data_IF_630328042454
#
_entry.id   IF_630328042454
#
_cell.length_a   1.000
_cell.length_b   1.000
_cell.length_c   1.000
_cell.angle_alpha   90.00
_cell.angle_beta   90.00
_cell.angle_gamma   90.00
#
_symmetry.space_group_name_H-M   'P 1'
#
loop_
_entity.id
_entity.type
_entity.pdbx_description
1 polymer ?
#
# COMPACT_ATOMS: atom_id res chain seq x y z
N UNK A 1 -11.91 -12.71 15.98
CA UNK A 1 -11.51 -11.57 16.14
C UNK A 1 -12.35 -10.34 16.31
N UNK A 2 -12.37 -9.43 17.06
CA UNK A 2 -13.05 -8.00 16.86
C UNK A 2 -12.01 -7.18 15.80
N UNK A 3 -12.63 -5.98 14.71
CA UNK A 3 -11.55 -5.76 13.91
C UNK A 3 -11.00 -4.58 14.60
N UNK A 4 -10.38 -4.52 15.18
CA UNK A 4 -9.33 -3.75 16.14
C UNK A 4 -8.93 -2.18 15.21
N UNK A 5 -9.07 -2.30 13.55
CA UNK A 5 -8.94 -1.78 12.86
C UNK A 5 -10.12 -0.75 12.25
N UNK A 6 -9.68 0.63 12.03
CA UNK A 6 -11.29 1.48 12.10
C UNK A 6 -10.62 1.54 10.67
N UNK A 7 -9.52 2.23 10.65
CA UNK A 7 -9.38 2.52 8.99
C UNK A 7 -8.03 1.84 7.73
N UNK A 8 -8.42 2.25 6.90
CA UNK A 8 -7.62 1.31 5.62
C UNK A 8 -7.09 2.43 5.39
N UNK A 9 -5.61 2.95 5.55
CA UNK A 9 -4.94 3.39 4.22
C UNK A 9 -4.25 2.70 3.47
N UNK A 10 -4.26 2.84 2.25
CA UNK A 10 -4.02 2.30 0.69
C UNK A 10 -3.31 3.12 -0.12
N UNK A 11 -2.49 2.52 -0.48
CA UNK A 11 -1.32 2.93 -1.22
C UNK A 11 -1.47 2.31 -2.45
N UNK A 12 -1.23 2.14 -3.58
CA UNK A 12 -1.23 1.95 -4.72
C UNK A 12 -0.15 2.59 -5.71
N UNK A 13 0.65 1.46 -6.54
CA UNK A 13 1.65 2.57 -7.58
C UNK A 13 1.90 1.14 -8.45
N UNK A 14 2.65 2.26 -9.45
CA UNK A 14 3.16 0.97 -10.48
C UNK A 14 4.60 1.28 -10.65
N UNK A 15 5.65 0.14 -11.17
CA UNK A 15 6.79 0.57 -10.41
C UNK A 15 8.02 0.21 -11.78
N UNK A 16 8.48 1.14 -12.76
CA UNK A 16 9.83 1.24 -13.10
C UNK A 16 10.29 -0.54 -13.22
N UNK A 17 9.98 -1.52 -14.47
CA UNK A 17 10.52 -3.05 -14.29
C UNK A 17 11.46 -2.92 -13.72
N UNK A 18 12.66 -2.00 -14.24
CA UNK A 18 13.86 -2.35 -13.58
C UNK A 18 14.50 -2.05 -12.05
N UNK A 19 12.86 -2.04 -11.29
CA UNK A 19 13.28 -1.49 -9.96
C UNK A 19 12.55 -2.42 -9.33
N UNK A 20 11.70 -3.31 -9.88
CA UNK A 20 10.59 -4.30 -9.57
C UNK A 20 11.04 -5.08 -8.37
N UNK A 21 12.07 -5.73 -8.57
CA UNK A 21 13.16 -6.92 -7.67
C UNK A 21 13.45 -6.23 -6.37
N UNK A 22 13.68 -4.72 -6.49
CA UNK A 22 14.18 -3.98 -5.54
C UNK A 22 13.23 -3.54 -4.96
N UNK A 23 12.18 -2.89 -5.86
CA UNK A 23 10.56 -2.22 -4.18
C UNK A 23 10.52 -3.59 -3.74
N UNK A 24 10.20 -4.89 -4.21
CA UNK A 24 9.95 -5.68 -3.51
C UNK A 24 10.79 -6.24 -2.36
N UNK A 25 11.75 -6.24 -2.65
CA UNK A 25 12.77 -6.63 -1.35
C UNK A 25 12.75 -5.18 -0.65
N UNK A 26 12.89 -4.79 -0.68
CA UNK A 26 12.95 -3.11 0.22
C UNK A 26 11.53 -3.28 1.06
N UNK A 27 10.55 -3.37 0.55
CA UNK A 27 9.61 -3.20 0.98
C UNK A 27 8.89 -4.10 1.62
N UNK A 28 9.25 -5.39 1.66
CA UNK A 28 8.93 -6.32 2.15
C UNK A 28 9.89 -6.92 3.74
N UNK A 29 11.20 -6.16 3.73
CA UNK A 29 12.52 -6.29 4.68
C UNK A 29 12.36 -4.79 5.33
N UNK A 30 12.40 -4.08 4.85
CA UNK A 30 12.56 -2.65 5.43
C UNK A 30 10.83 -1.64 5.44
N UNK A 31 10.41 -1.35 4.26
CA UNK A 31 9.50 -0.27 4.35
C UNK A 31 8.10 -0.77 5.61
N UNK A 32 7.59 -1.93 5.04
CA UNK A 32 6.68 -2.58 5.74
C UNK A 32 6.45 -2.73 7.12
N UNK A 33 7.92 -3.75 7.52
CA UNK A 33 7.90 -4.46 8.82
C UNK A 33 8.45 -2.38 9.71
N UNK A 34 8.95 -1.74 9.18
CA UNK A 34 9.08 -0.17 9.82
C UNK A 34 8.03 0.51 10.19
N UNK A 35 6.92 0.63 9.38
CA UNK A 35 5.63 1.37 9.50
C UNK A 35 5.03 0.72 10.51
N UNK A 36 4.78 -0.73 10.54
CA UNK A 36 4.29 -1.36 11.18
C UNK A 36 4.71 -1.51 12.77
N UNK A 37 6.07 -0.37 12.90
CA UNK A 37 6.71 -0.18 14.74
C UNK A 37 5.85 1.08 15.22
N UNK A 38 5.21 1.98 13.81
CA UNK A 38 4.64 3.06 14.46
C UNK A 38 2.91 2.79 15.12
N UNK A 39 2.98 3.38 16.41
CA UNK A 39 1.71 3.03 16.99
C UNK A 39 0.67 3.08 16.69
N UNK A 40 -0.48 2.70 16.74
CA UNK A 40 -2.07 2.01 15.95
C UNK A 40 -1.72 1.80 14.44
N UNK A 41 -0.11 1.55 14.12
CA UNK A 41 -0.68 0.36 13.13
C UNK A 41 -1.29 -0.95 13.51
N UNK A 42 -1.78 -1.25 13.00
CA UNK A 42 -2.18 -3.06 13.24
C UNK A 42 -1.32 -3.90 12.77
N UNK A 43 -1.51 -3.91 11.66
CA UNK A 43 -0.56 -4.36 10.46
C UNK A 43 -0.77 -4.09 9.11
N UNK A 44 0.50 -4.52 7.92
CA UNK A 44 -0.19 -4.18 6.90
C UNK A 44 0.28 -5.83 5.65
N UNK A 45 -0.91 -5.16 4.42
CA UNK A 45 -0.77 -6.40 3.67
C UNK A 45 -0.24 -5.32 2.16
N UNK A 46 1.07 -6.05 1.19
CA UNK A 46 1.14 -6.05 -0.09
C UNK A 46 0.44 -7.14 -0.90
N UNK A 47 0.06 -6.47 -1.86
CA UNK A 47 -0.99 -6.97 -2.78
C UNK A 47 -0.21 -6.89 -4.12
N UNK A 48 -0.36 -7.57 -5.14
CA UNK A 48 0.05 -7.67 -6.47
C UNK A 48 -0.98 -7.86 -7.14
N UNK A 49 -1.40 -6.99 -8.25
CA UNK A 49 -2.66 -7.46 -9.12
C UNK A 49 -2.30 -8.83 -10.13
N UNK A 50 -3.36 -9.67 -9.47
CA UNK A 50 -3.24 -11.05 -10.71
C UNK A 50 -4.29 -11.33 -11.64
N UNK A 51 -4.41 -11.11 -12.68
CA UNK A 51 -5.24 -11.71 -13.70
C UNK A 51 -6.12 -12.87 -13.92
N UNK A 52 -7.37 -13.37 -13.39
CA UNK A 52 -8.18 -14.30 -12.61
C UNK A 52 -9.40 -14.13 -13.62
N UNK A 53 -9.95 -15.15 -14.02
CA UNK A 53 -11.38 -15.55 -14.30
C UNK A 53 -12.14 -14.79 -13.47
N UNK A 54 -13.19 -13.49 -13.76
CA UNK A 54 -13.85 -13.70 -12.92
C UNK A 54 -15.55 -14.01 -13.14
N UNK A 55 -16.15 -13.97 -12.25
CA UNK A 55 -17.61 -14.16 -12.59
C UNK A 55 -17.82 -13.30 -13.80
N UNK A 56 -19.31 -13.45 -14.53
CA UNK A 56 -19.63 -12.78 -15.65
C UNK A 56 -20.21 -11.72 -14.77
N UNK A 57 -21.07 -11.42 -13.69
CA UNK A 57 -21.39 -10.67 -12.62
C UNK A 57 -19.58 -9.25 -11.89
N UNK A 58 -19.23 -10.38 -12.13
CA UNK A 58 -17.74 -9.62 -11.24
C UNK A 58 -16.87 -9.36 -11.97
N UNK A 59 -16.84 -9.33 -13.16
CA UNK A 59 -16.13 -8.71 -14.56
C UNK A 59 -16.28 -7.13 -14.00
N UNK A 60 -15.70 -6.50 -14.29
CA UNK A 60 -15.99 -5.13 -14.02
C UNK A 60 -16.33 -4.61 -15.37
N UNK A 61 -17.64 -4.98 -16.38
CA UNK A 61 -18.01 -4.20 -17.14
C UNK A 61 -17.13 -2.61 -16.87
N UNK A 62 -16.37 -2.61 -17.98
CA UNK A 62 -15.16 -1.64 -18.20
C UNK A 62 -16.08 0.00 -17.78
N UNK A 63 -16.11 0.13 -16.53
CA UNK A 63 -17.02 0.83 -16.11
C UNK A 63 -15.79 2.61 -16.22
N UNK A 64 -14.82 2.26 -15.79
CA UNK A 64 -13.24 3.01 -15.21
C UNK A 64 -12.37 2.99 -16.90
N UNK A 65 -12.22 4.01 -17.37
CA UNK A 65 -10.99 3.55 -18.74
C UNK A 65 -9.86 3.68 -17.74
N UNK A 66 -9.47 3.97 -16.89
CA UNK A 66 -8.24 3.48 -15.91
C UNK A 66 -7.83 1.81 -15.66
N UNK A 67 -6.60 1.62 -15.89
CA UNK A 67 -6.13 0.37 -15.32
C UNK A 67 -5.67 0.61 -14.01
N UNK A 68 -6.31 -0.42 -13.49
CA UNK A 68 -5.80 -0.91 -12.08
C UNK A 68 -4.03 -0.91 -11.54
N UNK A 69 -3.48 -0.29 -10.73
CA UNK A 69 -1.89 -0.58 -10.08
C UNK A 69 -1.65 -1.95 -10.23
N UNK A 70 -0.37 -2.04 -10.76
CA UNK A 70 0.33 -3.55 -10.57
C UNK A 70 0.65 -3.71 -8.60
N UNK A 71 0.71 -2.80 -8.19
CA UNK A 71 1.02 -2.56 -6.75
C UNK A 71 0.04 -2.18 -6.01
N UNK A 72 -0.50 -3.00 -5.01
CA UNK A 72 -0.68 -1.97 -3.53
C UNK A 72 -0.81 -2.75 -2.12
N UNK A 73 0.15 -1.65 -0.83
CA UNK A 73 -0.20 -1.63 0.42
C UNK A 73 -1.22 -1.57 0.90
N UNK A 74 -2.16 -2.38 1.93
CA UNK A 74 -2.74 -1.81 2.57
C UNK A 74 -2.52 -1.74 4.22
N UNK A 75 -2.88 -0.69 4.68
CA UNK A 75 -1.91 -0.44 6.09
C UNK A 75 -3.93 -0.33 6.94
N UNK A 76 -3.92 -1.34 8.27
CA UNK A 76 -4.74 -1.15 8.82
C UNK A 76 -4.77 -0.35 9.98
N UNK A 77 -5.29 0.31 10.72
CA UNK A 77 -5.28 1.67 11.42
C UNK A 77 -6.45 1.38 12.74
N UNK A 78 -5.78 1.57 13.58
CA UNK A 78 -6.83 2.75 14.46
C UNK A 78 -7.53 3.89 14.58
N UNK A 79 -6.66 4.65 13.60
CA UNK A 79 -6.83 6.33 13.87
C UNK A 79 -6.65 7.01 12.14
N UNK A 80 -7.43 7.79 11.63
CA UNK A 80 -7.30 8.10 10.66
C UNK A 80 -6.37 9.12 10.58
N UNK A 81 -5.51 9.42 11.21
CA UNK A 81 -4.69 10.73 10.90
C UNK A 81 -2.81 10.15 11.74
N UNK A 82 -2.90 8.93 11.35
CA UNK A 82 -1.98 8.12 11.64
C UNK A 82 -0.70 8.15 10.46
N UNK A 83 -1.12 8.29 9.27
CA UNK A 83 -0.27 8.10 7.83
C UNK A 83 -0.10 9.94 7.78
N UNK A 84 -0.46 10.98 8.28
CA UNK A 84 0.07 12.13 8.19
C UNK A 84 0.84 12.31 9.61
N UNK A 85 1.34 11.71 10.47
CA UNK A 85 1.96 11.63 11.55
C UNK A 85 3.65 11.92 11.25
N UNK A 86 4.06 12.55 12.56
CA UNK A 86 5.54 12.53 12.54
C UNK A 86 6.21 11.07 12.67
N UNK A 87 5.25 10.45 13.96
CA UNK A 87 5.72 8.72 13.74
C UNK A 87 6.27 8.13 12.31
N UNK A 88 4.68 7.76 11.79
CA UNK A 88 4.79 7.61 10.18
C UNK A 88 5.70 7.84 9.35
N UNK A 89 6.05 9.48 9.17
CA UNK A 89 7.18 10.15 8.24
C UNK A 89 8.61 9.63 8.75
N UNK A 90 8.87 9.50 10.14
CA UNK A 90 10.02 9.07 10.76
C UNK A 90 10.15 7.35 10.36
N UNK A 91 9.13 6.51 10.00
CA UNK A 91 9.37 5.05 10.01
C UNK A 91 9.52 5.00 8.41
N UNK A 92 8.39 5.75 7.29
CA UNK A 92 8.53 5.76 6.29
C UNK A 92 9.65 6.05 5.56
N UNK A 93 10.60 6.74 5.63
CA UNK A 93 11.67 7.48 5.41
C UNK A 93 13.23 6.61 5.86
N UNK A 94 12.96 5.94 6.44
CA UNK A 94 14.33 4.37 7.45
C UNK A 94 14.22 3.85 5.62
N UNK A 95 15.61 3.72 5.41
CA UNK A 95 16.08 2.23 4.82
C UNK A 95 15.98 3.01 3.15
N UNK A 96 16.02 2.26 2.10
CA UNK A 96 16.25 2.30 0.98
C UNK A 96 14.93 2.85 0.07
N UNK A 97 13.65 2.58 0.79
CA UNK A 97 13.02 3.51 0.12
C UNK A 97 12.69 4.59 -0.52
N UNK A 98 12.74 5.47 0.57
CA UNK A 98 12.64 7.29 -0.28
C UNK A 98 13.75 7.47 -1.17
N UNK A 99 15.17 6.57 -0.98
CA UNK A 99 16.06 7.35 -1.98
C UNK A 99 15.87 6.58 -3.02
N UNK A 100 15.66 5.33 -3.25
CA UNK A 100 16.12 4.09 -4.08
C UNK A 100 15.06 3.63 -5.11
N UNK A 101 14.14 3.77 -3.93
CA UNK A 101 12.53 3.07 -5.10
C UNK A 101 11.67 4.02 -5.05
N UNK A 102 11.12 4.84 -3.81
CA UNK A 102 10.50 6.26 -4.18
C UNK A 102 10.29 7.25 -5.39
N UNK A 103 11.86 7.40 -6.22
CA UNK A 103 11.71 8.17 -7.39
C UNK A 103 11.40 7.04 -8.73
N UNK A 104 11.08 5.71 -8.66
CA UNK A 104 10.92 4.63 -9.90
C UNK A 104 9.23 4.80 -9.69
N UNK A 105 8.39 5.02 -9.00
CA UNK A 105 7.64 4.72 -8.87
C UNK A 105 6.40 5.76 -9.64
N UNK A 106 5.51 4.75 -10.00
CA UNK A 106 4.37 5.57 -11.24
C UNK A 106 2.98 5.69 -10.68
N UNK A 107 1.92 6.04 -11.34
CA UNK A 107 0.30 5.94 -11.39
C UNK A 107 0.35 5.82 -10.13
N UNK A 108 0.85 6.55 -8.46
CA UNK A 108 0.84 6.49 -7.52
C UNK A 108 -0.03 7.38 -6.75
N UNK A 109 -0.94 6.27 -5.86
CA UNK A 109 -2.63 6.88 -5.21
C UNK A 109 -2.18 6.77 -3.81
N UNK A 110 -3.03 7.25 -2.86
CA UNK A 110 -2.99 7.28 -1.46
C UNK A 110 -4.64 7.56 -1.10
N UNK A 111 -5.20 6.59 -0.69
CA UNK A 111 -6.35 6.53 -0.27
C UNK A 111 -6.19 5.82 1.45
N UNK A 112 -7.41 6.79 2.54
CA UNK A 112 -7.73 6.66 3.56
C UNK A 112 -9.58 6.01 3.82
N UNK A 113 -9.83 5.19 4.19
CA UNK A 113 -11.34 4.37 3.85
C UNK A 113 -11.15 3.72 5.68
N UNK A 114 -12.73 4.84 5.67
CA UNK A 114 -13.15 3.85 7.60
C UNK A 114 -13.92 2.92 6.73
N UNK A 115 -13.78 1.77 7.72
CA UNK A 115 -14.42 0.83 8.27
C UNK A 115 -15.88 0.58 8.74
N UNK A 116 -16.76 0.84 8.00
CA UNK A 116 -18.19 0.79 8.54
C UNK A 116 -18.86 -0.91 9.61
#
# INVERSE_FOLDING_TARGET
MALTAKYLFIVSMDVEPEYEDLFNDVYDREHVPNICKVPGVITAYRLKLEEAELSVGSRAANKSAETPQKYMAIYELERADIPGSDAWAAQAEIGLWSTKVRPHTLNRRHELRKIL
#
